data_IF_586613820770
#
_entry.id   IF_586613820770
#
_cell.length_a   1.000
_cell.length_b   1.000
_cell.length_c   1.000
_cell.angle_alpha   90.00
_cell.angle_beta   90.00
_cell.angle_gamma   90.00
#
_symmetry.space_group_name_H-M   'P 1'
#
loop_
_entity.id
_entity.type
_entity.pdbx_description
1 polymer ?
#
# COMPACT_ATOMS: atom_id res chain seq x y z
N UNK A 1 -18.70 -4.27 -4.64
CA UNK A 1 -17.35 -4.70 -4.35
C UNK A 1 -17.09 -5.20 -2.90
N UNK A 2 -16.43 -5.49 -2.46
CA UNK A 2 -16.31 -5.83 -1.07
C UNK A 2 -14.63 -5.61 -0.66
N UNK A 3 -14.36 -5.10 0.23
CA UNK A 3 -12.81 -4.41 0.83
C UNK A 3 -12.82 -4.85 2.54
N UNK A 4 -11.45 -5.38 2.66
CA UNK A 4 -11.21 -5.34 4.20
C UNK A 4 -9.67 -5.13 4.42
N UNK A 5 -9.43 -4.51 5.14
CA UNK A 5 -7.85 -4.53 5.70
C UNK A 5 -7.61 -6.09 6.84
N UNK A 6 -6.61 -6.42 6.03
CA UNK A 6 -6.44 -7.67 6.76
C UNK A 6 -5.15 -7.17 7.82
N UNK A 7 -4.33 -6.26 7.96
CA UNK A 7 -3.22 -5.77 8.71
C UNK A 7 -2.17 -5.57 8.42
N UNK A 8 -1.08 -4.75 8.68
CA UNK A 8 -0.37 -3.94 8.17
C UNK A 8 -0.55 -2.97 7.00
N UNK A 9 -0.20 -3.39 6.09
CA UNK A 9 -0.17 -2.58 4.98
C UNK A 9 -1.52 -3.58 3.91
N UNK A 10 -1.78 -4.03 4.13
CA UNK A 10 -2.64 -5.57 3.83
C UNK A 10 -3.94 -5.32 3.60
N UNK A 11 -4.37 -5.37 1.84
CA UNK A 11 -5.90 -4.78 1.76
C UNK A 11 -6.43 -5.74 0.86
N UNK A 12 -7.60 -6.99 0.97
CA UNK A 12 -8.08 -7.66 0.57
C UNK A 12 -9.19 -6.94 -0.65
N UNK A 13 -9.60 -7.09 -1.46
CA UNK A 13 -10.96 -6.65 -2.86
C UNK A 13 -11.19 -7.85 -3.42
N UNK A 14 -12.30 -7.83 -3.04
CA UNK A 14 -13.42 -9.04 -3.74
C UNK A 14 -14.46 -8.11 -4.74
N UNK A 15 -13.99 -8.56 -5.85
CA UNK A 15 -15.13 -7.72 -6.97
C UNK A 15 -14.93 -8.81 -8.15
N UNK A 16 -15.30 -7.88 -9.34
CA UNK A 16 -14.94 -8.46 -10.69
C UNK A 16 -13.83 -9.72 -11.10
N UNK A 17 -12.67 -9.13 -9.83
CA UNK A 17 -11.29 -10.12 -9.55
C UNK A 17 -11.34 -10.32 -8.11
N UNK A 18 -10.20 -11.69 -7.88
CA UNK A 18 -9.71 -11.13 -6.32
C UNK A 18 -8.56 -10.81 -6.39
N UNK A 19 -8.55 -9.53 -5.63
CA UNK A 19 -6.68 -8.86 -5.53
C UNK A 19 -6.79 -8.53 -3.67
N UNK A 20 -5.00 -8.76 -3.75
CA UNK A 20 -4.92 -8.56 -2.49
C UNK A 20 -3.35 -7.68 -3.06
N UNK A 21 -3.43 -6.50 -1.79
CA UNK A 21 -2.50 -5.84 -1.94
C UNK A 21 -1.58 -5.93 -0.63
N UNK A 22 -0.14 -5.49 -0.74
CA UNK A 22 0.53 -5.64 0.31
C UNK A 22 0.36 -7.43 0.90
N UNK A 23 1.18 -8.26 1.05
CA UNK A 23 0.37 -9.36 1.61
C UNK A 23 1.53 -9.82 2.93
N UNK A 24 1.38 -8.99 3.65
CA UNK A 24 1.70 -9.12 4.99
C UNK A 24 0.55 -8.91 6.17
N UNK A 25 -0.09 -9.80 5.94
CA UNK A 25 -1.17 -9.92 6.54
C UNK A 25 -1.31 -10.69 7.78
N UNK A 26 -2.37 -9.74 8.67
CA UNK A 26 -2.13 -10.19 10.42
C UNK A 26 -3.39 -11.43 10.33
N UNK A 27 -4.65 -11.43 9.58
CA UNK A 27 -5.93 -12.26 9.06
C UNK A 27 -5.75 -12.40 7.75
N UNK A 28 -6.02 -13.59 7.48
CA UNK A 28 -5.54 -15.04 6.70
C UNK A 28 -6.89 -14.15 5.54
N UNK A 29 -6.17 -13.54 3.99
CA UNK A 29 -7.23 -13.57 2.47
C UNK A 29 -8.04 -14.58 2.80
N UNK A 30 -9.26 -14.81 1.92
CA UNK A 30 -10.14 -15.55 1.37
C UNK A 30 -9.44 -16.46 0.44
N UNK A 31 -9.50 -17.80 0.32
CA UNK A 31 -9.05 -18.78 -0.97
C UNK A 31 -9.83 -17.96 -2.56
N UNK A 32 -8.70 -18.05 -3.12
CA UNK A 32 -9.35 -17.45 -4.74
C UNK A 32 -8.62 -16.30 -5.22
N UNK A 33 -7.26 -16.07 -4.55
CA UNK A 33 -6.44 -14.72 -4.63
C UNK A 33 -6.34 -14.75 -6.34
N UNK A 34 -6.60 -13.72 -7.27
CA UNK A 34 -6.30 -13.68 -8.70
C UNK A 34 -4.93 -13.29 -8.98
N UNK A 35 -4.79 -11.71 -8.28
CA UNK A 35 -3.99 -11.16 -8.25
C UNK A 35 -3.42 -10.35 -6.86
N UNK A 36 -1.52 -10.69 -7.01
CA UNK A 36 -1.16 -9.75 -5.67
C UNK A 36 -0.33 -9.08 -6.36
N UNK A 37 -0.61 -7.79 -5.38
CA UNK A 37 0.07 -6.82 -6.19
C UNK A 37 0.95 -5.77 -4.86
N UNK A 38 1.88 -5.85 -5.26
CA UNK A 38 3.23 -5.38 -3.99
C UNK A 38 3.47 -3.97 -4.06
N UNK A 39 2.97 -3.27 -3.44
CA UNK A 39 3.62 -1.27 -3.87
C UNK A 39 4.98 -1.55 -3.23
N UNK A 40 5.84 -2.18 -2.41
CA UNK A 40 7.16 -2.15 -1.71
C UNK A 40 7.59 -3.52 -1.13
N UNK A 41 9.08 -3.63 -1.29
CA UNK A 41 9.47 -4.88 -0.88
C UNK A 41 10.07 -4.62 1.05
N UNK A 42 9.47 -3.28 1.18
CA UNK A 42 9.69 -3.67 2.81
C UNK A 42 8.82 -4.59 3.82
N UNK A 43 9.22 -5.11 4.27
CA UNK A 43 8.66 -6.35 5.64
C UNK A 43 6.99 -6.36 5.52
N UNK A 44 7.10 -5.47 6.41
CA UNK A 44 5.30 -5.31 6.30
C UNK A 44 4.46 -5.07 5.45
N UNK A 45 5.02 -5.17 3.68
CA UNK A 45 4.39 -5.34 2.73
C UNK A 45 4.42 -6.93 2.04
N UNK A 46 5.55 -7.14 1.86
CA UNK A 46 5.92 -8.28 1.22
C UNK A 46 6.45 -9.70 2.29
N UNK A 47 6.28 -9.81 3.46
CA UNK A 47 7.01 -11.31 4.09
C UNK A 47 6.25 -12.21 4.16
N UNK A 48 4.71 -11.86 3.85
CA UNK A 48 3.82 -13.42 3.68
C UNK A 48 3.70 -13.39 2.07
N UNK A 49 3.87 -13.08 1.47
CA UNK A 49 3.42 -13.28 -0.11
C UNK A 49 3.98 -14.04 -0.85
N UNK A 50 4.73 -15.30 -0.08
CA UNK A 50 4.77 -16.79 -0.68
C UNK A 50 3.72 -17.67 0.11
N UNK A 51 2.97 -17.25 0.98
CA UNK A 51 2.03 -18.07 1.93
C UNK A 51 0.56 -18.48 1.30
N UNK A 52 0.11 -17.07 0.30
CA UNK A 52 -0.57 -17.05 -0.80
C UNK A 52 -0.48 -17.84 -1.80
N UNK A 53 -0.99 -19.02 -2.01
CA UNK A 53 -0.67 -20.20 -2.31
C UNK A 53 -1.29 -20.20 -4.29
N UNK A 54 -1.98 -18.92 -4.68
CA UNK A 54 -2.56 -18.51 -5.99
C UNK A 54 -2.34 -17.11 -6.51
N UNK A 55 -2.61 -16.83 -7.37
CA UNK A 55 -2.39 -15.42 -7.92
C UNK A 55 -1.30 -14.69 -8.55
N UNK A 56 -1.18 -14.24 -9.41
CA UNK A 56 -0.09 -13.23 -10.27
C UNK A 56 0.32 -12.06 -9.35
N UNK A 57 1.84 -12.36 -8.48
CA UNK A 57 2.34 -10.95 -8.48
C UNK A 57 2.56 -10.01 -9.33
N UNK A 58 1.81 -9.20 -9.14
CA UNK A 58 2.03 -7.75 -10.03
C UNK A 58 2.73 -7.04 -9.25
N UNK A 59 3.94 -6.67 -9.56
CA UNK A 59 5.30 -6.06 -8.81
C UNK A 59 6.40 -5.20 -9.71
N UNK A 60 7.18 -4.21 -9.30
CA UNK A 60 8.43 -4.00 -10.03
C UNK A 60 9.07 -4.71 -10.30
N UNK A 61 10.04 -4.59 -11.46
CA UNK A 61 11.21 -5.79 -11.54
C UNK A 61 12.31 -6.35 -10.48
N UNK A 62 12.13 -5.41 -9.64
CA UNK A 62 13.66 -5.72 -8.13
C UNK A 62 12.44 -5.92 -7.34
N UNK A 63 11.07 -5.63 -6.80
CA UNK A 63 10.56 -6.21 -6.22
C UNK A 63 10.29 -7.80 -6.73
N UNK A 64 9.79 -8.34 -7.33
CA UNK A 64 9.65 -9.09 -7.88
C UNK A 64 10.78 -10.31 -7.87
N UNK A 65 11.83 -9.73 -8.31
CA UNK A 65 13.23 -10.33 -7.25
C UNK A 65 13.74 -11.21 -6.15
N UNK A 66 12.83 -9.89 -5.61
CA UNK A 66 12.87 -9.93 -4.46
C UNK A 66 11.86 -11.17 -3.45
N UNK A 67 10.51 -11.28 -4.50
CA UNK A 67 9.76 -11.95 -4.19
C UNK A 67 9.96 -13.47 -4.37
N UNK A 68 11.25 -13.61 -5.45
CA UNK A 68 11.71 -14.67 -5.75
C UNK A 68 12.54 -15.34 -4.89
N UNK A 69 13.54 -14.89 -4.16
CA UNK A 69 14.04 -15.15 -2.85
C UNK A 69 12.76 -15.27 -1.73
N UNK A 70 11.61 -14.60 -1.69
CA UNK A 70 10.78 -15.69 -0.66
C UNK A 70 10.17 -16.77 -1.02
N UNK A 71 10.95 -17.36 -2.11
CA UNK A 71 9.89 -18.71 -2.60
C UNK A 71 8.73 -18.28 -3.33
N UNK A 72 8.35 -17.28 -4.14
CA UNK A 72 7.44 -17.30 -5.01
C UNK A 72 7.91 -17.87 -6.31
N UNK A 73 7.23 -18.40 -7.11
CA UNK A 73 7.49 -19.50 -8.19
C UNK A 73 7.89 -18.51 -9.81
N UNK A 74 8.40 -18.44 -10.41
CA UNK A 74 8.89 -17.51 -11.33
C UNK A 74 7.53 -17.48 -12.37
N UNK A 75 6.85 -18.55 -12.41
CA UNK A 75 5.97 -18.49 -13.47
C UNK A 75 4.74 -17.59 -12.64
N UNK A 76 4.51 -17.30 -11.76
CA UNK A 76 3.65 -16.29 -11.14
C UNK A 76 4.31 -14.96 -10.58
N UNK A 77 5.24 -14.58 -11.51
CA UNK A 77 5.88 -13.21 -11.25
C UNK A 77 4.91 -12.46 -12.65
N UNK A 78 4.32 -11.17 -12.43
CA UNK A 78 4.12 -10.21 -13.68
C UNK A 78 5.12 -9.26 -13.14
N UNK A 79 6.13 -8.88 -13.72
CA UNK A 79 6.92 -7.81 -13.45
C UNK A 79 6.53 -6.87 -14.56
N UNK A 80 6.18 -5.65 -13.98
CA UNK A 80 5.36 -4.43 -14.42
C UNK A 80 6.10 -2.83 -13.97
N UNK A 81 5.72 -1.89 -14.84
CA UNK A 81 6.05 -0.55 -14.68
C UNK A 81 5.00 0.49 -14.67
N UNK A 82 4.95 1.27 -14.01
CA UNK A 82 4.00 2.64 -14.24
C UNK A 82 3.63 2.77 -15.57
N UNK A 83 2.16 2.57 -15.69
CA UNK A 83 1.17 2.84 -17.26
C UNK A 83 0.80 1.28 -17.69
N UNK A 84 1.39 0.00 -16.63
CA UNK A 84 0.70 -1.44 -17.30
C UNK A 84 -0.65 -1.10 -16.83
N UNK A 85 -1.26 -1.88 -17.78
CA UNK A 85 -2.62 -2.00 -16.99
C UNK A 85 -3.10 -3.98 -17.05
N UNK A 86 -3.47 -4.59 -16.45
CA UNK A 86 -4.28 -5.79 -16.41
C UNK A 86 -5.75 -5.97 -15.84
N UNK A 87 -7.00 -6.65 -16.02
CA UNK A 87 -8.07 -7.10 -15.97
C UNK A 87 -8.56 -5.55 -15.22
N UNK A 88 -8.72 -5.79 -14.18
CA UNK A 88 -9.09 -4.11 -13.57
C UNK A 88 -8.11 -3.35 -12.72
N UNK A 89 -6.69 -3.85 -12.70
CA UNK A 89 -5.78 -3.83 -11.98
C UNK A 89 -5.20 -1.84 -13.10
N UNK A 90 -5.10 -1.20 -12.33
CA UNK A 90 -3.96 0.18 -13.15
C UNK A 90 -3.00 0.22 -12.15
N UNK A 91 -1.55 0.03 -12.66
CA UNK A 91 -0.22 0.60 -12.06
C UNK A 91 0.11 1.88 -12.18
N UNK A 92 0.38 2.88 -10.73
CA UNK A 92 0.81 4.25 -11.39
C UNK A 92 2.06 4.33 -10.36
N UNK A 93 3.04 5.48 -10.66
CA UNK A 93 4.22 5.67 -10.08
C UNK A 93 3.74 5.62 -8.50
N UNK A 94 5.25 4.84 -7.79
CA UNK A 94 4.46 5.14 -6.46
C UNK A 94 5.21 6.52 -5.51
N UNK A 95 5.89 6.55 -4.47
CA UNK A 95 6.32 7.12 -3.57
C UNK A 95 7.96 7.48 -3.83
N UNK A 96 8.64 8.62 -4.40
CA UNK A 96 10.12 8.56 -4.89
C UNK A 96 10.77 8.21 -2.88
N UNK A 97 11.32 7.22 -3.00
CA UNK A 97 12.65 6.78 -2.00
C UNK A 97 12.61 7.98 -1.39
N UNK A 98 12.40 8.52 -0.60
CA UNK A 98 12.73 10.03 0.13
C UNK A 98 13.11 10.26 1.53
N UNK A 99 14.69 9.91 2.14
CA UNK A 99 15.20 10.68 2.43
C UNK A 99 15.55 12.14 1.92
N UNK A 100 15.57 13.18 2.15
CA UNK A 100 16.10 14.18 1.43
C UNK A 100 17.40 14.30 1.69
N UNK A 101 18.67 15.69 0.57
CA UNK A 101 19.63 14.56 0.64
C UNK A 101 20.70 14.96 1.86
N UNK A 102 19.71 15.86 3.01
CA UNK A 102 20.29 15.92 4.39
C UNK A 102 20.11 14.41 5.06
N UNK A 103 18.87 13.83 4.60
CA UNK A 103 18.86 12.48 5.43
C UNK A 103 19.65 11.48 4.88
N UNK A 104 19.94 11.08 3.61
CA UNK A 104 20.71 10.34 2.54
C UNK A 104 22.12 10.17 3.39
N UNK A 105 22.56 11.81 3.16
CA UNK A 105 23.86 12.10 3.95
C UNK A 105 24.27 11.55 5.39
N UNK A 106 23.03 11.89 6.08
CA UNK A 106 23.35 11.58 7.65
C UNK A 106 22.92 9.73 7.62
N UNK A 107 22.23 9.30 7.26
CA UNK A 107 22.26 7.69 6.88
C UNK A 107 23.75 7.03 6.30
N UNK A 108 24.13 8.04 5.77
CA UNK A 108 25.57 7.62 4.93
C UNK A 108 26.58 7.35 5.99
N UNK A 109 26.36 8.81 6.70
CA UNK A 109 28.01 9.05 7.65
C UNK A 109 27.50 8.16 8.82
N UNK A 110 26.39 8.23 9.69
CA UNK A 110 25.90 7.32 10.55
C UNK A 110 25.73 6.27 10.63
N UNK A 111 24.69 5.94 9.77
CA UNK A 111 24.19 4.33 9.40
C UNK A 111 25.07 3.29 8.41
N UNK A 112 26.20 3.80 7.81
CA UNK A 112 26.86 3.06 6.52
C UNK A 112 25.94 2.46 5.63
N UNK A 113 24.58 2.88 5.68
CA UNK A 113 23.95 2.37 4.72
C UNK A 113 22.86 3.67 4.07
N UNK A 114 22.59 3.08 3.02
CA UNK A 114 21.44 3.86 2.08
C UNK A 114 20.36 3.10 2.40
N UNK A 115 19.10 4.73 2.48
CA UNK A 115 17.68 4.21 2.81
C UNK A 115 17.32 3.34 1.88
N UNK A 116 16.76 2.25 1.80
CA UNK A 116 16.36 1.27 1.22
C UNK A 116 14.84 1.58 0.93
N UNK A 117 14.52 1.74 -0.46
CA UNK A 117 13.43 2.25 -0.51
C UNK A 117 12.51 1.24 -0.29
N UNK A 118 13.00 -0.51 -0.52
CA UNK A 118 12.17 -1.65 -0.74
C UNK A 118 12.09 -1.32 -2.72
N UNK A 119 12.81 -1.46 -3.00
CA UNK A 119 12.94 -1.23 -4.63
C UNK A 119 12.19 -0.38 -4.90
N UNK A 120 11.27 -0.68 -6.58
CA UNK A 120 10.94 0.61 -7.20
C UNK A 120 9.64 0.74 -6.58
N UNK A 121 9.14 1.65 -6.05
CA UNK A 121 7.48 1.94 -5.69
C UNK A 121 6.49 2.21 -6.47
N UNK A 122 5.41 1.53 -6.53
CA UNK A 122 4.09 1.15 -7.31
C UNK A 122 3.18 1.54 -6.19
N UNK A 123 2.05 2.20 -7.21
CA UNK A 123 0.66 2.64 -6.19
C UNK A 123 -0.16 2.01 -7.40
N UNK A 124 -1.40 1.26 -6.73
CA UNK A 124 -2.27 -0.16 -7.20
C UNK A 124 -3.44 1.24 -7.65
N UNK A 125 -4.08 1.67 -8.12
CA UNK A 125 -5.94 1.14 -8.95
C UNK A 125 -6.68 0.18 -9.16
N UNK A 126 -7.13 0.05 -8.16
CA UNK A 126 -8.25 -1.26 -8.52
C UNK A 126 -9.50 -0.78 -9.35
N UNK A 127 -10.09 -1.23 -10.36
CA UNK A 127 -11.49 -0.41 -10.50
C UNK A 127 -12.35 -1.85 -11.10
N UNK A 128 -13.53 -1.21 -9.67
CA UNK A 128 -14.79 -2.42 -10.10
C UNK A 128 -15.91 -1.39 -9.80
N UNK A 129 -16.44 -1.57 -9.21
CA UNK A 129 -17.96 -0.80 -9.37
C UNK A 129 -17.93 0.45 -8.22
N UNK A 130 -16.94 0.36 -7.41
CA UNK A 130 -15.96 1.54 -6.91
C UNK A 130 -14.24 1.35 -7.73
N UNK A 131 -13.68 2.83 -7.59
CA UNK A 131 -12.59 2.81 -7.68
C UNK A 131 -11.26 3.16 -6.20
N UNK A 132 -10.47 1.77 -6.22
CA UNK A 132 -9.69 1.79 -5.09
C UNK A 132 -8.35 2.35 -5.26
N UNK A 133 -7.71 3.33 -4.33
CA UNK A 133 -6.14 2.94 -4.78
C UNK A 133 -5.63 3.38 -3.90
N UNK A 134 -4.42 2.06 -3.68
CA UNK A 134 -3.33 1.75 -2.59
C UNK A 134 -2.22 2.58 -3.09
N UNK A 135 -1.60 3.42 -2.02
CA UNK A 135 -0.65 4.10 -2.62
C UNK A 135 0.64 3.36 -1.46
N UNK A 136 1.14 2.30 -0.92
CA UNK A 136 1.67 1.76 -0.08
C UNK A 136 2.33 2.95 0.87
N UNK A 137 3.82 3.33 1.25
CA UNK A 137 4.14 4.29 2.43
C UNK A 137 4.31 5.85 2.10
N UNK A 138 3.09 6.00 0.71
CA UNK A 138 3.70 7.15 0.22
C UNK A 138 2.41 8.68 1.22
N UNK A 139 3.22 9.99 1.54
CA UNK A 139 3.10 10.53 1.97
C UNK A 139 3.27 12.04 1.08
N UNK A 140 3.57 12.22 -0.39
CA UNK A 140 3.80 13.37 -1.20
C UNK A 140 3.53 12.47 -2.74
N UNK A 141 2.29 11.84 -3.04
CA UNK A 141 2.37 11.20 -4.45
C UNK A 141 1.08 12.53 -5.00
N UNK A 142 1.65 12.92 -6.23
CA UNK A 142 1.00 13.45 -6.98
C UNK A 142 0.38 12.52 -8.25
N UNK A 143 -0.99 11.78 -8.01
CA UNK A 143 -1.58 11.18 -9.40
C UNK A 143 -2.80 11.57 -9.93
N UNK A 144 -2.62 12.02 -10.83
CA UNK A 144 -4.07 12.43 -11.58
C UNK A 144 -4.90 11.33 -12.15
N UNK A 145 -5.77 10.79 -10.61
CA UNK A 145 -6.35 10.13 -10.83
C UNK A 145 -7.47 10.57 -9.49
N UNK A 146 -9.40 10.32 -9.48
CA UNK A 146 -9.95 10.26 -8.69
C UNK A 146 -10.31 9.38 -8.03
N UNK A 147 -9.72 8.65 -6.97
CA UNK A 147 -9.68 6.62 -6.78
C UNK A 147 -11.61 7.61 -5.88
N UNK A 148 -12.45 6.39 -5.69
CA UNK A 148 -13.86 6.75 -4.64
C UNK A 148 -13.02 5.71 -3.14
N UNK A 149 -12.25 5.59 -3.13
CA UNK A 149 -11.54 4.50 -2.08
C UNK A 149 -9.99 4.66 -2.10
N UNK A 150 -9.51 5.59 -0.80
CA UNK A 150 -7.87 5.74 -0.64
C UNK A 150 -7.86 4.77 0.30
N UNK A 151 -6.88 3.92 0.03
CA UNK A 151 -5.75 3.53 1.54
C UNK A 151 -4.76 4.19 1.73
N UNK A 152 -4.97 4.89 3.04
CA UNK A 152 -3.96 6.00 3.15
C UNK A 152 -3.45 5.25 4.39
N UNK A 153 -1.96 5.49 4.38
CA UNK A 153 -0.98 4.56 5.29
C UNK A 153 -0.95 5.84 6.96
N UNK A 154 -1.59 5.62 7.95
CA UNK A 154 -1.76 6.12 9.02
C UNK A 154 -1.35 5.40 9.92
N UNK A 155 0.19 6.22 10.36
CA UNK A 155 0.81 5.64 11.44
C UNK A 155 1.74 6.75 11.72
N UNK A 156 2.41 6.58 12.90
CA UNK A 156 3.38 7.34 13.84
C UNK A 156 4.91 7.48 12.57
N UNK A 157 5.34 8.52 12.36
CA UNK A 157 6.31 8.12 12.11
C UNK A 157 8.02 8.70 12.87
N UNK A 158 8.39 7.75 12.84
CA UNK A 158 10.33 7.89 14.13
C UNK A 158 10.61 9.48 13.98
N UNK A 159 10.31 10.10 13.08
CA UNK A 159 10.55 12.24 13.33
C UNK A 159 9.88 12.44 12.65
N UNK A 160 9.30 13.24 13.73
CA UNK A 160 8.04 14.60 13.31
C UNK A 160 6.80 13.85 12.89
N UNK A 161 6.64 13.21 14.16
CA UNK A 161 4.91 12.36 13.66
C UNK A 161 4.07 13.25 12.83
N UNK A 162 3.91 14.28 14.02
CA UNK A 162 2.39 15.84 13.53
C UNK A 162 2.73 16.01 12.29
N UNK A 163 4.02 16.54 11.73
CA UNK A 163 4.65 17.03 10.36
C UNK A 163 4.00 16.02 9.71
N UNK A 164 4.20 14.33 9.71
CA UNK A 164 4.01 13.47 8.82
C UNK A 164 2.41 13.31 8.64
N UNK A 165 1.91 13.47 9.82
CA UNK A 165 0.16 13.43 9.95
C UNK A 165 -0.58 14.29 9.05
N UNK A 166 0.31 15.48 9.05
CA UNK A 166 -0.49 17.09 8.59
C UNK A 166 -0.38 17.03 7.04
N UNK A 167 0.97 16.25 6.47
CA UNK A 167 0.92 15.82 5.26
C UNK A 167 0.19 14.65 4.21
N UNK A 168 -0.25 13.63 5.32
CA UNK A 168 -0.97 12.62 5.52
C UNK A 168 -2.71 13.09 4.96
N UNK A 169 -3.02 13.95 5.82
CA UNK A 169 -3.77 14.74 5.86
C UNK A 169 -3.87 15.43 4.43
N UNK A 170 -3.19 16.46 4.06
CA UNK A 170 -3.08 17.44 3.09
C UNK A 170 -3.63 16.36 1.43
N UNK A 171 -2.17 15.06 1.88
CA UNK A 171 -2.79 14.50 0.25
C UNK A 171 -3.78 13.62 0.53
N UNK A 172 -4.70 13.49 1.64
CA UNK A 172 -5.95 12.64 1.47
C UNK A 172 -6.51 13.83 0.67
N UNK A 173 -7.05 15.00 1.89
CA UNK A 173 -7.27 16.34 0.68
C UNK A 173 -7.55 16.57 -0.43
N UNK A 174 -6.23 16.28 -0.92
CA UNK A 174 -6.09 16.73 -2.38
C UNK A 174 -6.70 15.24 -3.44
N UNK A 175 -6.62 14.65 -3.15
CA UNK A 175 -7.13 12.94 -3.72
C UNK A 175 -8.58 13.19 -3.21
N UNK A 176 -8.90 13.70 -2.08
CA UNK A 176 -10.69 14.21 -2.04
C UNK A 176 -11.08 12.76 -2.45
N UNK A 177 -10.83 11.54 -2.06
CA UNK A 177 -11.64 10.59 -2.17
C UNK A 177 -12.97 10.52 -1.46
N UNK A 178 -14.17 10.11 -1.54
CA UNK A 178 -15.25 9.95 -0.58
C UNK A 178 -15.29 8.90 0.36
N UNK A 179 -13.93 8.27 0.35
CA UNK A 179 -13.97 6.92 1.52
C UNK A 179 -12.33 6.46 2.13
N UNK A 180 -11.98 6.49 2.73
CA UNK A 180 -10.74 6.23 3.39
C UNK A 180 -10.72 5.37 4.09
N UNK A 181 -9.68 4.14 3.86
CA UNK A 181 -9.78 3.26 4.10
C UNK A 181 -8.19 3.37 4.85
N UNK A 182 -8.00 3.50 6.23
CA UNK A 182 -6.66 3.53 7.11
C UNK A 182 -5.82 2.60 7.08
N UNK A 183 -4.40 2.21 6.70
CA UNK A 183 -3.50 1.47 6.74
C UNK A 183 -2.29 1.48 7.33
N UNK A 184 -1.53 0.75 8.01
CA UNK A 184 -0.16 0.88 8.44
C UNK A 184 -0.57 1.33 9.97
N UNK A 185 -1.89 1.08 10.83
CA UNK A 185 -1.75 2.14 11.53
C UNK A 185 -1.56 0.93 13.04
N UNK A 186 -1.57 0.18 12.60
CA UNK A 186 -1.69 -0.98 13.80
C UNK A 186 -0.16 -1.92 14.05
N UNK A 187 0.86 -1.53 13.20
CA UNK A 187 2.50 -1.62 13.28
C UNK A 187 2.82 -1.38 14.86
N UNK A 188 3.17 -2.52 15.86
CA UNK A 188 3.11 -1.96 16.96
C UNK A 188 4.47 -0.80 17.24
N UNK A 189 5.42 -0.82 16.92
CA UNK A 189 6.17 0.39 16.88
C UNK A 189 5.82 2.13 16.39
N UNK A 190 4.79 2.05 15.39
CA UNK A 190 4.45 3.34 15.08
C UNK A 190 2.67 3.30 14.79
N UNK A 191 2.62 2.52 15.94
CA UNK A 191 0.73 2.72 16.18
C UNK A 191 -0.08 3.51 16.24
N UNK A 192 -1.01 4.21 15.16
CA UNK A 192 -1.61 5.41 15.51
C UNK A 192 -3.58 5.02 15.79
N UNK A 193 -4.08 5.88 16.38
CA UNK A 193 -5.37 6.15 16.31
C UNK A 193 -6.14 6.52 14.87
N UNK A 194 -6.83 5.46 14.00
CA UNK A 194 -7.23 5.82 12.67
C UNK A 194 -8.58 6.70 13.13
N UNK A 195 -9.03 6.97 14.31
CA UNK A 195 -10.57 7.87 15.08
C UNK A 195 -10.07 9.16 14.43
N UNK A 196 -8.35 9.06 14.60
CA UNK A 196 -8.02 10.86 14.75
C UNK A 196 -8.88 11.37 13.12
N UNK A 197 -8.55 10.38 12.12
CA UNK A 197 -9.73 10.54 11.09
C UNK A 197 -10.21 11.27 10.83
N UNK A 198 -11.34 10.94 11.60
CA UNK A 198 -12.88 10.98 11.43
C UNK A 198 -12.85 13.00 11.78
N UNK A 199 -12.06 13.49 12.23
CA UNK A 199 -12.41 14.67 13.02
C UNK A 199 -11.85 16.06 11.79
N UNK A 200 -10.63 15.18 10.79
CA UNK A 200 -9.74 15.51 10.44
C UNK A 200 -10.03 15.61 8.70
N UNK A 201 -11.22 14.67 8.25
CA UNK A 201 -11.42 14.46 7.16
C UNK A 201 -13.20 14.67 6.76
N UNK A 202 -13.17 15.07 5.86
CA UNK A 202 -15.17 14.74 5.34
C UNK A 202 -15.07 13.80 4.60
N UNK A 203 -14.20 12.99 4.69
CA UNK A 203 -14.47 11.28 3.98
C UNK A 203 -15.28 10.39 4.72
N UNK A 204 -15.89 9.68 4.12
CA UNK A 204 -16.28 8.52 5.47
C UNK A 204 -15.29 7.51 5.47
N UNK A 205 -14.92 7.13 6.59
CA UNK A 205 -14.06 6.55 7.90
C UNK A 205 -14.11 4.70 7.14
N UNK A 206 -13.75 4.11 6.69
CA UNK A 206 -13.72 2.25 6.53
C UNK A 206 -12.74 2.03 7.38
N UNK A 207 -13.24 2.02 8.98
CA UNK A 207 -12.45 1.36 10.24
C UNK A 207 -12.72 0.33 10.34
N UNK A 208 -12.22 -0.84 11.22
CA UNK A 208 -12.67 -1.89 11.89
C UNK A 208 -12.08 -2.96 10.74
N UNK A 209 -12.77 -4.39 11.37
CA UNK A 209 -12.21 -5.24 10.93
C UNK A 209 -13.15 -6.27 9.86
N UNK A 210 -13.76 -6.04 9.68
CA UNK A 210 -15.45 -6.32 8.37
C UNK A 210 -14.86 -6.32 6.80
N UNK A 211 -15.61 -6.82 6.29
CA UNK A 211 -15.88 -6.31 5.08
C UNK A 211 -16.72 -5.16 5.04
N UNK A 212 -16.39 -4.04 3.73
CA UNK A 212 -17.05 -2.97 3.55
C UNK A 212 -17.87 -3.49 2.39
N UNK A 213 -19.17 -3.59 2.12
CA UNK A 213 -19.81 -3.70 0.98
C UNK A 213 -20.25 -2.60 0.17
N UNK A 214 -20.06 -2.57 -1.45
CA UNK A 214 -20.27 -1.53 -2.29
C UNK A 214 -21.02 -2.36 -3.79
#
# INVERSE_FOLDING_TARGET
MKVRFLGHSCVEIVGRTHVLIDPDFVREPEPGVEFICITHAHRDHIARVAEVPTGLVVASPDVCAIATQLGVAAERLLPVTPGFKAANIEVLPGFSAVGGFLYTFFSLLFRRRRPDPGGTPLSFLVHDDLSLLHIGDAHDVRLPVHPDILCLPWRRAPYQPEKYKARLIQLARRIAAPYVLPVHYDLPTTAADPGELRQRLAATLLDGEGWHDF
#
